data_IF_855673640271
#
_entry.id   IF_855673640271
#
_cell.length_a   1.000
_cell.length_b   1.000
_cell.length_c   1.000
_cell.angle_alpha   90.00
_cell.angle_beta   90.00
_cell.angle_gamma   90.00
#
_symmetry.space_group_name_H-M   'P 1'
#
loop_
_entity.id
_entity.type
_entity.pdbx_description
1 polymer ?
#
# COMPACT_ATOMS: atom_id res chain seq x y z
N UNK A 1 -32.36 34.38 -62.30
CA UNK A 1 -33.17 35.38 -61.07
C UNK A 1 -33.49 34.15 -59.95
N UNK A 2 -34.39 32.75 -59.68
CA UNK A 2 -34.39 31.97 -59.44
C UNK A 2 -33.39 31.59 -58.28
N UNK A 3 -32.36 31.05 -58.91
CA UNK A 3 -31.16 30.81 -58.34
C UNK A 3 -29.89 31.82 -57.27
N UNK A 4 -30.46 33.22 -57.22
CA UNK A 4 -29.84 34.29 -56.77
C UNK A 4 -31.00 34.61 -55.15
N UNK A 5 -32.01 34.80 -55.52
CA UNK A 5 -32.98 34.97 -54.97
C UNK A 5 -33.05 33.63 -53.58
N UNK A 6 -32.90 32.20 -54.14
CA UNK A 6 -32.37 31.06 -53.14
C UNK A 6 -31.28 31.15 -52.44
N UNK A 7 -29.99 31.84 -53.15
CA UNK A 7 -28.60 32.31 -52.12
C UNK A 7 -28.83 33.46 -51.17
N UNK A 8 -29.86 34.48 -51.11
CA UNK A 8 -30.09 35.19 -50.23
C UNK A 8 -31.18 34.78 -48.93
N UNK A 9 -32.20 33.86 -49.67
CA UNK A 9 -33.05 33.11 -48.53
C UNK A 9 -32.21 31.66 -47.50
N UNK A 10 -31.68 31.06 -48.51
CA UNK A 10 -30.66 29.77 -47.32
C UNK A 10 -30.74 30.39 -46.38
N UNK A 11 -30.67 29.70 -45.29
CA UNK A 11 -30.35 30.23 -43.62
C UNK A 11 -28.85 30.71 -43.61
N UNK A 12 -28.33 31.27 -43.17
CA UNK A 12 -26.87 30.84 -43.06
C UNK A 12 -26.99 30.24 -41.86
N UNK A 13 -26.11 29.17 -42.48
CA UNK A 13 -25.30 27.96 -41.44
C UNK A 13 -25.09 28.64 -40.28
N UNK A 14 -25.25 28.59 -39.12
CA UNK A 14 -24.40 29.18 -37.43
C UNK A 14 -23.43 28.78 -38.13
N UNK A 15 -21.92 29.97 -37.81
CA UNK A 15 -20.63 29.45 -37.68
C UNK A 15 -20.54 28.96 -36.19
N UNK A 16 -20.15 27.72 -36.33
CA UNK A 16 -19.73 27.06 -35.30
C UNK A 16 -18.80 27.65 -34.28
N UNK A 17 -19.15 27.84 -33.15
CA UNK A 17 -18.04 28.58 -32.12
C UNK A 17 -17.18 27.39 -31.68
N UNK A 18 -16.03 27.38 -32.05
CA UNK A 18 -14.97 26.55 -31.81
C UNK A 18 -14.66 27.06 -30.28
N UNK A 19 -14.33 26.08 -29.37
CA UNK A 19 -13.94 25.85 -28.28
C UNK A 19 -12.46 25.62 -27.84
N UNK A 20 -11.63 26.27 -28.00
CA UNK A 20 -9.82 25.70 -27.48
C UNK A 20 -10.24 24.50 -25.95
N UNK A 21 -9.77 23.48 -25.84
CA UNK A 21 -9.57 22.99 -25.09
C UNK A 21 -9.05 23.49 -23.21
N UNK A 22 -7.93 24.98 -23.47
CA UNK A 22 -7.50 25.60 -22.40
C UNK A 22 -8.88 26.21 -21.98
N UNK A 23 -9.65 26.75 -23.04
CA UNK A 23 -10.97 27.85 -22.64
C UNK A 23 -12.08 26.96 -22.24
N UNK A 24 -11.73 25.89 -22.44
CA UNK A 24 -13.38 25.00 -21.70
C UNK A 24 -13.61 25.50 -20.49
N UNK A 25 -12.94 25.27 -19.37
CA UNK A 25 -13.22 26.09 -17.78
C UNK A 25 -13.98 27.43 -17.94
N UNK A 26 -13.69 28.27 -18.55
CA UNK A 26 -14.35 29.69 -18.57
C UNK A 26 -15.37 29.36 -19.66
N UNK A 27 -15.86 28.74 -20.36
CA UNK A 27 -16.75 28.37 -21.58
C UNK A 27 -17.81 27.99 -19.94
N UNK A 28 -17.49 26.69 -19.82
CA UNK A 28 -18.45 26.39 -18.64
C UNK A 28 -19.08 26.82 -17.26
N UNK A 29 -18.07 27.62 -17.22
CA UNK A 29 -18.57 28.93 -15.71
C UNK A 29 -19.22 29.92 -16.53
N UNK A 30 -19.07 30.21 -17.58
CA UNK A 30 -20.04 31.01 -17.81
C UNK A 30 -21.41 30.60 -18.15
N UNK A 31 -21.76 29.09 -18.70
CA UNK A 31 -22.68 28.86 -19.08
C UNK A 31 -23.52 28.29 -18.03
N UNK A 32 -23.06 27.69 -17.04
CA UNK A 32 -23.58 27.92 -15.41
C UNK A 32 -24.17 29.55 -15.02
N UNK A 33 -23.23 30.09 -15.12
CA UNK A 33 -23.35 31.65 -14.82
C UNK A 33 -24.94 31.76 -15.73
N UNK A 34 -25.23 31.63 -16.93
CA UNK A 34 -26.47 32.35 -17.51
C UNK A 34 -27.42 31.43 -17.58
N UNK A 35 -27.04 29.68 -16.96
CA UNK A 35 -28.36 29.28 -16.74
C UNK A 35 -28.37 29.49 -15.44
N UNK A 36 -27.91 29.65 -14.85
CA UNK A 36 -28.10 30.47 -13.20
C UNK A 36 -29.27 31.67 -13.07
N UNK A 37 -29.03 32.70 -13.84
CA UNK A 37 -29.40 34.02 -14.35
C UNK A 37 -31.34 33.93 -14.92
N UNK A 38 -30.79 32.86 -16.65
CA UNK A 38 -32.01 32.40 -16.63
C UNK A 38 -32.93 31.95 -15.74
N UNK A 39 -32.66 31.07 -14.88
CA UNK A 39 -33.82 30.73 -13.39
C UNK A 39 -34.28 31.77 -12.93
N UNK A 40 -33.55 32.69 -12.48
CA UNK A 40 -33.64 33.62 -11.48
C UNK A 40 -34.84 35.05 -12.04
N UNK A 41 -34.53 35.08 -13.26
CA UNK A 41 -35.46 35.46 -14.82
C UNK A 41 -36.69 35.13 -14.92
N UNK A 42 -36.43 33.71 -15.32
CA UNK A 42 -38.31 32.78 -15.35
C UNK A 42 -39.28 33.05 -13.74
N UNK A 43 -37.80 32.67 -12.88
CA UNK A 43 -38.85 32.63 -11.31
C UNK A 43 -39.41 33.60 -10.32
N UNK A 44 -38.91 34.90 -11.19
CA UNK A 44 -39.03 36.13 -10.47
C UNK A 44 -40.77 36.77 -10.24
N UNK A 45 -40.98 36.13 -11.47
CA UNK A 45 -42.78 36.24 -11.16
C UNK A 45 -43.20 35.71 -10.78
N UNK A 46 -43.56 34.32 -10.68
CA UNK A 46 -43.50 33.33 -9.68
C UNK A 46 -43.48 33.27 -8.23
N UNK A 47 -42.37 34.19 -8.07
CA UNK A 47 -41.74 34.08 -6.54
C UNK A 47 -42.68 34.69 -6.30
N UNK A 48 -42.69 36.09 -6.37
CA UNK A 48 -43.57 37.32 -6.15
C UNK A 48 -45.25 36.84 -5.97
N UNK A 49 -46.07 36.50 -6.90
CA UNK A 49 -46.84 35.87 -6.84
C UNK A 49 -47.29 34.87 -5.89
N UNK A 50 -46.11 34.30 -5.19
CA UNK A 50 -46.24 33.15 -4.83
C UNK A 50 -46.68 33.35 -3.14
N UNK A 51 -45.57 34.36 -2.90
CA UNK A 51 -45.64 34.97 -1.56
C UNK A 51 -46.62 36.45 -1.44
N UNK A 52 -47.02 36.59 -2.84
CA UNK A 52 -48.46 37.77 -2.77
C UNK A 52 -49.91 36.59 -1.82
N UNK A 53 -49.67 35.28 -2.45
CA UNK A 53 -50.57 34.65 -2.55
C UNK A 53 -51.05 34.02 -1.30
N UNK A 54 -49.57 33.58 -0.97
CA UNK A 54 -49.16 33.34 0.73
C UNK A 54 -50.08 34.38 1.97
N UNK A 55 -49.14 35.54 1.43
CA UNK A 55 -49.96 36.58 2.18
C UNK A 55 -51.37 36.71 2.32
N UNK A 56 -52.25 37.02 1.01
CA UNK A 56 -53.38 36.56 0.97
C UNK A 56 -54.18 35.55 1.86
N UNK A 57 -53.68 34.80 1.48
CA UNK A 57 -54.36 33.34 2.06
C UNK A 57 -54.25 33.56 3.79
N UNK A 58 -52.89 34.41 4.29
CA UNK A 58 -53.07 34.15 5.48
C UNK A 58 -53.92 35.40 6.00
N UNK A 59 -54.26 36.45 5.32
CA UNK A 59 -55.14 37.20 5.69
C UNK A 59 -56.30 36.71 5.74
N UNK A 60 -56.70 35.64 4.81
CA UNK A 60 -58.68 34.90 4.83
C UNK A 60 -58.42 33.86 6.29
N UNK A 61 -57.64 33.27 6.15
CA UNK A 61 -56.91 32.13 7.51
C UNK A 61 -57.68 33.34 8.94
N UNK A 62 -56.89 34.66 9.03
CA UNK A 62 -57.26 35.15 9.78
C UNK A 62 -58.50 35.91 9.97
N UNK A 63 -58.98 36.34 8.86
CA UNK A 63 -60.63 37.07 8.46
C UNK A 63 -61.64 35.77 9.11
N UNK A 64 -61.16 34.06 8.72
CA UNK A 64 -62.19 33.64 9.34
C UNK A 64 -62.39 33.27 11.00
N UNK A 65 -60.95 33.53 11.57
CA UNK A 65 -60.70 33.55 12.63
C UNK A 65 -61.39 34.44 13.75
N UNK A 66 -61.98 35.82 12.61
CA UNK A 66 -62.48 36.56 13.48
C UNK A 66 -64.58 37.06 13.11
N UNK A 67 -64.77 35.86 12.33
CA UNK A 67 -65.89 35.92 11.72
C UNK A 67 -66.72 36.03 12.62
N UNK A 68 -67.62 36.61 13.22
CA UNK A 68 -69.27 35.94 13.72
C UNK A 68 -70.15 34.94 13.31
N UNK A 69 -70.58 34.37 13.99
CA UNK A 69 -71.45 32.79 13.87
C UNK A 69 -72.59 33.65 13.18
N UNK A 70 -73.35 33.37 11.58
CA UNK A 70 -74.71 33.81 11.98
C UNK A 70 -75.65 33.40 13.19
N UNK A 71 -76.91 34.05 13.43
CA UNK A 71 -77.36 33.87 14.87
C UNK A 71 -78.15 32.58 14.58
N UNK A 72 -78.77 32.24 13.18
CA UNK A 72 -79.72 31.15 12.73
C UNK A 72 -79.30 29.58 12.23
N UNK A 73 -77.85 29.42 12.64
CA UNK A 73 -76.89 28.66 13.02
C UNK A 73 -77.33 26.67 13.44
N UNK A 74 -77.70 25.59 13.25
CA UNK A 74 -78.22 25.04 13.76
C UNK A 74 -77.01 24.26 15.31
N UNK A 75 -77.65 24.10 16.19
CA UNK A 75 -76.48 23.98 17.18
C UNK A 75 -75.77 23.26 17.06
N UNK A 76 -75.76 21.80 15.99
CA UNK A 76 -74.39 20.90 15.66
C UNK A 76 -73.51 21.81 14.97
N UNK A 77 -73.63 22.40 13.97
CA UNK A 77 -72.82 23.24 13.11
C UNK A 77 -71.99 24.25 13.90
N UNK A 78 -73.08 24.76 15.11
CA UNK A 78 -72.26 25.61 16.28
C UNK A 78 -70.83 24.82 17.02
N UNK A 79 -71.07 23.73 17.42
CA UNK A 79 -70.53 22.98 18.05
C UNK A 79 -69.37 22.67 17.45
N UNK A 80 -69.43 22.06 15.87
CA UNK A 80 -68.30 21.76 15.08
C UNK A 80 -67.71 22.37 14.86
N UNK A 81 -68.04 24.30 14.50
CA UNK A 81 -66.99 25.44 14.60
C UNK A 81 -66.11 25.50 15.63
N UNK A 82 -66.90 25.81 16.86
CA UNK A 82 -66.23 25.81 17.90
C UNK A 82 -64.79 24.92 18.21
N UNK A 83 -64.81 23.69 17.69
CA UNK A 83 -63.70 22.46 17.89
C UNK A 83 -63.18 22.85 16.58
N UNK A 84 -63.29 23.03 15.68
CA UNK A 84 -62.80 22.88 14.17
C UNK A 84 -61.71 23.95 13.73
N UNK A 85 -62.58 25.13 13.99
CA UNK A 85 -61.73 26.55 13.44
C UNK A 85 -60.86 26.69 14.36
N UNK A 86 -60.09 26.79 15.93
CA UNK A 86 -59.01 27.46 15.94
C UNK A 86 -57.93 25.84 15.62
N UNK A 87 -58.17 24.64 15.48
CA UNK A 87 -57.44 23.88 15.16
C UNK A 87 -56.95 24.09 13.97
N UNK A 88 -57.95 24.58 12.87
CA UNK A 88 -57.94 24.74 11.34
C UNK A 88 -56.88 26.01 11.45
N UNK A 89 -57.59 27.26 11.68
CA UNK A 89 -56.57 28.41 12.05
C UNK A 89 -54.81 28.25 12.47
N UNK A 90 -55.00 27.31 13.60
CA UNK A 90 -53.84 27.06 14.10
C UNK A 90 -52.51 26.03 13.10
N UNK A 91 -53.28 25.40 12.34
CA UNK A 91 -52.61 24.51 11.51
C UNK A 91 -52.24 24.95 10.09
N UNK A 92 -52.92 25.59 9.29
CA UNK A 92 -52.53 27.08 8.49
C UNK A 92 -51.72 27.96 9.03
N UNK A 93 -52.01 28.89 9.85
CA UNK A 93 -50.84 29.75 10.08
C UNK A 93 -49.51 28.99 10.54
N UNK A 94 -49.39 28.02 11.15
CA UNK A 94 -47.98 27.12 11.00
C UNK A 94 -47.61 26.65 9.89
N UNK A 95 -47.94 26.66 8.39
CA UNK A 95 -48.37 26.32 7.19
C UNK A 95 -47.39 27.32 6.75
N UNK A 96 -48.37 28.63 6.52
CA UNK A 96 -47.75 30.04 5.95
C UNK A 96 -46.72 30.66 6.62
N UNK A 97 -46.55 30.54 7.91
CA UNK A 97 -45.62 31.28 8.94
C UNK A 97 -44.20 31.20 8.51
N UNK A 98 -43.89 29.81 7.47
CA UNK A 98 -42.40 29.43 7.13
C UNK A 98 -41.94 30.39 6.82
N UNK A 99 -40.58 31.14 6.91
CA UNK A 99 -39.55 32.00 6.00
C UNK A 99 -39.64 31.23 4.92
N UNK A 100 -39.42 32.02 3.50
CA UNK A 100 -38.72 31.76 2.62
C UNK A 100 -37.61 31.76 2.01
N UNK A 101 -36.60 30.94 2.00
CA UNK A 101 -35.34 31.29 1.54
C UNK A 101 -35.23 32.22 0.04
N UNK A 102 -33.71 33.48 0.15
CA UNK A 102 -33.89 33.79 -1.63
C UNK A 102 -33.31 32.91 -2.49
N UNK A 103 -32.79 31.89 -2.20
CA UNK A 103 -32.59 31.04 -3.21
C UNK A 103 -33.47 29.99 -4.27
N UNK A 104 -33.63 30.00 -5.38
CA UNK A 104 -34.93 29.71 -6.51
C UNK A 104 -35.21 28.28 -5.72
N UNK A 105 -34.04 27.40 -6.13
CA UNK A 105 -34.19 25.55 -5.46
C UNK A 105 -35.10 25.35 -3.85
N UNK A 106 -34.24 26.38 -2.97
CA UNK A 106 -34.85 26.25 -1.04
C UNK A 106 -35.70 26.43 -1.32
N UNK A 107 -36.28 28.20 -2.01
CA UNK A 107 -37.86 28.70 -1.98
C UNK A 107 -38.73 27.68 -2.49
N UNK A 108 -38.46 26.97 -3.60
CA UNK A 108 -39.32 25.98 -4.52
C UNK A 108 -39.60 25.21 -3.03
N UNK A 109 -38.86 24.22 -2.55
CA UNK A 109 -39.03 23.31 -1.73
C UNK A 109 -40.05 23.62 -0.31
N UNK A 110 -39.68 24.81 0.18
CA UNK A 110 -40.23 25.56 1.22
C UNK A 110 -41.69 25.88 0.88
N UNK A 111 -42.34 26.51 -0.03
CA UNK A 111 -43.63 26.81 -0.91
C UNK A 111 -44.08 25.74 -1.51
N UNK A 112 -43.56 24.10 -2.02
CA UNK A 112 -44.21 23.15 -1.96
C UNK A 112 -44.55 22.40 -0.56
N UNK A 113 -43.71 21.88 0.59
CA UNK A 113 -44.33 22.18 1.62
C UNK A 113 -45.31 22.73 2.08
N UNK A 114 -45.25 24.18 2.53
CA UNK A 114 -46.12 24.96 2.46
C UNK A 114 -47.67 24.88 1.94
N UNK A 115 -48.08 24.99 0.72
CA UNK A 115 -48.73 23.89 -0.04
C UNK A 115 -49.62 22.87 0.60
N UNK A 116 -48.47 22.24 0.64
CA UNK A 116 -48.70 20.76 1.23
C UNK A 116 -49.66 20.91 2.74
N UNK A 117 -48.83 21.37 3.63
CA UNK A 117 -49.37 21.60 4.88
C UNK A 117 -50.51 22.26 5.01
N UNK A 118 -51.23 23.38 3.37
CA UNK A 118 -52.32 24.22 3.43
C UNK A 118 -53.20 22.97 3.15
N UNK A 119 -53.29 22.42 2.26
CA UNK A 119 -54.10 21.45 1.39
C UNK A 119 -54.16 20.13 2.62
N UNK A 120 -53.48 19.38 3.41
CA UNK A 120 -54.09 18.85 4.33
C UNK A 120 -54.79 19.84 5.44
N UNK A 121 -54.48 20.57 5.91
CA UNK A 121 -55.38 21.43 6.81
C UNK A 121 -57.01 21.40 6.27
N UNK A 122 -56.94 21.97 5.07
CA UNK A 122 -58.25 22.21 4.21
C UNK A 122 -58.81 20.33 4.11
N UNK A 123 -58.48 19.50 3.74
CA UNK A 123 -59.05 18.35 3.74
C UNK A 123 -59.52 17.66 5.04
N UNK A 124 -58.76 17.75 6.53
CA UNK A 124 -58.67 17.34 7.53
C UNK A 124 -59.77 18.69 8.48
N UNK A 125 -59.31 19.68 9.70
CA UNK A 125 -59.95 20.48 9.73
C UNK A 125 -60.96 21.17 9.64
N UNK A 126 -60.56 21.70 8.20
CA UNK A 126 -61.01 22.35 7.58
C UNK A 126 -62.45 22.03 6.31
N UNK A 127 -62.74 20.26 6.70
CA UNK A 127 -63.93 19.88 5.65
C UNK A 127 -64.91 20.60 6.14
N UNK A 128 -65.13 19.89 7.63
CA UNK A 128 -65.98 20.47 8.44
C UNK A 128 -66.74 21.69 8.58
N UNK A 129 -65.61 22.47 8.38
CA UNK A 129 -65.52 24.55 7.98
C UNK A 129 -66.39 24.63 6.95
N UNK A 130 -66.53 23.90 5.89
CA UNK A 130 -67.21 23.91 4.63
C UNK A 130 -68.38 24.15 4.21
N UNK A 131 -68.73 24.30 5.58
CA UNK A 131 -70.63 23.53 5.85
C UNK A 131 -71.13 25.04 6.72
N UNK A 132 -70.11 25.67 7.33
CA UNK A 132 -70.05 26.79 7.98
C UNK A 132 -69.89 28.29 7.68
N UNK A 133 -68.50 28.08 6.57
CA UNK A 133 -67.82 29.07 6.27
C UNK A 133 -67.54 28.56 4.86
N UNK A 134 -68.71 28.28 3.65
CA UNK A 134 -68.76 28.09 2.73
C UNK A 134 -67.85 28.96 1.54
N UNK A 135 -68.19 30.14 1.68
CA UNK A 135 -67.15 31.06 0.29
C UNK A 135 -66.19 31.44 1.08
N UNK A 136 -65.40 31.43 2.83
CA UNK A 136 -64.33 31.59 2.80
C UNK A 136 -63.43 30.71 2.72
N UNK A 137 -64.09 29.21 2.98
CA UNK A 137 -63.18 28.10 2.55
C UNK A 137 -63.32 27.55 1.41
N UNK A 138 -64.08 28.15 -0.17
CA UNK A 138 -63.98 28.24 -0.87
C UNK A 138 -62.72 29.87 -1.58
N UNK A 139 -62.66 30.27 -0.97
CA UNK A 139 -61.53 31.33 -1.31
C UNK A 139 -60.41 30.82 -0.83
N UNK A 140 -60.59 30.19 0.45
CA UNK A 140 -59.16 29.58 0.62
C UNK A 140 -58.77 28.27 -0.27
N UNK A 141 -59.30 27.65 -0.70
CA UNK A 141 -58.82 26.91 -1.82
C UNK A 141 -58.52 27.22 -3.23
N UNK A 142 -59.23 28.49 -3.59
CA UNK A 142 -58.80 29.05 -4.61
C UNK A 142 -57.93 29.68 -4.52
N UNK A 143 -57.12 30.29 -3.15
CA UNK A 143 -55.55 31.06 -2.79
C UNK A 143 -54.63 29.89 -3.13
N UNK A 144 -54.91 28.52 -2.61
CA UNK A 144 -54.13 27.65 -2.24
C UNK A 144 -54.09 26.74 -3.97
N UNK A 145 -54.90 26.61 -4.72
CA UNK A 145 -54.47 26.72 -6.25
C UNK A 145 -53.76 27.97 -6.91
N UNK A 146 -54.35 28.92 -6.89
CA UNK A 146 -53.20 29.87 -7.13
C UNK A 146 -51.53 29.51 -7.02
N UNK A 147 -51.40 28.75 -5.89
CA UNK A 147 -50.03 28.92 -5.12
C UNK A 147 -49.57 27.78 -5.89
N UNK A 148 -50.34 26.85 -5.91
CA UNK A 148 -50.01 25.93 -6.96
C UNK A 148 -49.85 25.57 -8.36
N UNK A 149 -50.46 26.80 -9.11
CA UNK A 149 -50.17 27.05 -10.41
C UNK A 149 -49.18 27.64 -10.48
N UNK A 150 -48.68 28.68 -9.96
CA UNK A 150 -47.33 29.50 -9.79
C UNK A 150 -46.10 28.90 -9.20
N UNK A 151 -46.23 27.36 -9.19
CA UNK A 151 -45.27 26.79 -8.73
C UNK A 151 -44.96 25.59 -9.41
N UNK A 152 -45.85 25.19 -10.56
CA UNK A 152 -46.25 24.64 -11.43
C UNK A 152 -45.24 25.30 -12.63
N UNK A 153 -45.45 26.89 -12.67
CA UNK A 153 -44.43 27.51 -13.75
C UNK A 153 -42.74 27.66 -13.07
N UNK A 154 -42.68 27.43 -11.71
CA UNK A 154 -41.07 27.34 -11.48
C UNK A 154 -40.71 25.83 -11.93
N UNK A 155 -41.80 24.71 -11.93
CA UNK A 155 -41.24 23.43 -11.69
C UNK A 155 -40.58 23.08 -13.06
N UNK A 156 -41.06 23.64 -14.69
CA UNK A 156 -40.36 23.66 -15.79
C UNK A 156 -39.13 24.57 -16.12
N UNK A 157 -38.49 25.27 -15.56
CA UNK A 157 -37.21 26.23 -15.02
C UNK A 157 -36.68 25.47 -14.42
N UNK A 158 -36.98 25.32 -13.11
CA UNK A 158 -35.75 24.25 -12.27
C UNK A 158 -35.38 22.80 -12.81
N UNK A 159 -36.37 22.67 -13.47
CA UNK A 159 -35.93 21.20 -14.15
C UNK A 159 -34.74 21.15 -15.54
N UNK A 160 -35.26 22.31 -15.97
CA UNK A 160 -33.97 22.76 -16.95
C UNK A 160 -32.70 23.22 -16.45
N UNK A 161 -32.92 23.93 -15.48
CA UNK A 161 -31.71 24.10 -15.00
C UNK A 161 -30.88 23.19 -14.20
N UNK A 162 -31.33 22.27 -13.23
CA UNK A 162 -30.71 21.23 -12.62
C UNK A 162 -30.48 20.30 -13.94
N UNK A 163 -30.97 20.37 -14.79
CA UNK A 163 -30.56 19.13 -16.18
C UNK A 163 -28.94 19.81 -16.82
N UNK A 164 -29.00 20.93 -17.09
CA UNK A 164 -28.33 21.63 -17.53
C UNK A 164 -26.83 21.72 -16.34
N UNK A 165 -27.22 21.91 -15.70
CA UNK A 165 -26.25 21.98 -14.13
C UNK A 165 -25.11 20.54 -14.46
N UNK A 166 -26.17 19.49 -14.32
CA UNK A 166 -26.03 18.35 -14.47
C UNK A 166 -25.05 17.70 -15.51
N UNK A 167 -25.65 18.39 -17.08
CA UNK A 167 -24.54 18.02 -17.63
C UNK A 167 -23.13 18.74 -17.32
N UNK A 168 -23.14 20.21 -17.32
CA UNK A 168 -22.14 21.04 -16.76
C UNK A 168 -20.67 20.70 -15.96
N UNK A 169 -21.71 20.03 -14.99
CA UNK A 169 -20.69 19.35 -14.10
C UNK A 169 -20.00 18.17 -14.34
N UNK A 170 -20.82 17.15 -15.57
CA UNK A 170 -20.03 16.01 -15.47
C UNK A 170 -18.96 16.60 -17.25
N UNK A 171 -19.47 17.61 -17.72
CA UNK A 171 -18.23 17.86 -18.62
C UNK A 171 -17.05 18.51 -17.83
N UNK A 172 -17.51 19.11 -16.88
CA UNK A 172 -16.01 19.74 -16.13
C UNK A 172 -15.28 18.46 -15.41
N UNK A 173 -16.12 17.31 -14.52
CA UNK A 173 -15.28 16.08 -14.45
C UNK A 173 -14.14 15.33 -15.47
N UNK A 174 -14.70 15.44 -16.81
CA UNK A 174 -14.10 14.92 -17.67
C UNK A 174 -13.20 15.54 -18.41
N UNK A 175 -13.36 17.40 -18.34
CA UNK A 175 -12.11 17.66 -18.56
C UNK A 175 -11.00 17.63 -17.64
N UNK A 176 -11.38 17.74 -16.18
CA UNK A 176 -10.33 17.87 -15.33
C UNK A 176 -9.71 16.34 -15.80
N UNK A 177 -10.35 15.48 -14.99
CA UNK A 177 -9.57 14.00 -15.69
C UNK A 177 -8.45 13.91 -16.86
N UNK A 178 -9.19 14.24 -18.04
CA UNK A 178 -7.97 14.38 -19.58
C UNK A 178 -7.13 15.61 -19.15
N UNK A 179 -7.11 16.58 -18.36
CA UNK A 179 -6.09 17.54 -18.26
C UNK A 179 -5.42 17.16 -16.97
N UNK A 180 -5.93 16.30 -16.26
CA UNK A 180 -4.64 15.67 -15.05
C UNK A 180 -3.49 14.19 -15.59
N UNK A 181 -4.26 13.52 -16.97
CA UNK A 181 -3.74 12.62 -17.80
C UNK A 181 -2.84 13.20 -18.37
N UNK A 182 -2.89 14.40 -19.52
CA UNK A 182 -2.29 15.06 -20.18
C UNK A 182 -0.96 16.05 -19.75
N UNK A 183 -1.31 16.38 -18.71
CA UNK A 183 -0.17 16.80 -17.41
C UNK A 183 1.13 15.90 -16.94
N UNK A 184 0.50 14.55 -16.77
CA UNK A 184 1.28 13.80 -16.21
C UNK A 184 2.06 13.23 -16.93
N UNK A 185 1.08 12.89 -18.18
CA UNK A 185 1.57 12.41 -19.35
C UNK A 185 3.35 12.78 -20.36
N UNK A 186 2.85 14.35 -20.13
CA UNK A 186 3.81 15.33 -20.71
C UNK A 186 4.91 15.33 -19.59
N UNK A 187 4.90 15.04 -17.86
CA UNK A 187 6.03 14.70 -17.00
C UNK A 187 6.61 13.38 -17.34
N UNK A 188 6.45 12.39 -18.25
CA UNK A 188 6.88 11.14 -18.38
C UNK A 188 8.14 11.27 -18.88
N UNK A 189 8.23 11.75 -19.91
CA UNK A 189 9.49 11.94 -21.23
C UNK A 189 10.87 12.69 -19.68
N UNK A 190 10.88 13.42 -19.10
CA UNK A 190 11.93 13.51 -17.43
C UNK A 190 11.88 12.46 -16.91
N UNK A 191 10.74 11.95 -16.35
CA UNK A 191 10.73 10.61 -15.57
C UNK A 191 11.33 9.52 -16.54
N UNK A 192 11.40 8.91 -17.84
CA UNK A 192 12.02 8.08 -18.84
C UNK A 192 13.43 9.00 -19.10
N UNK A 193 13.85 9.90 -19.05
CA UNK A 193 15.39 10.26 -18.90
C UNK A 193 16.38 9.86 -17.32
N UNK A 194 15.67 10.19 -16.22
CA UNK A 194 16.16 10.10 -15.10
C UNK A 194 16.13 8.47 -14.55
N UNK A 195 15.17 7.26 -15.36
CA UNK A 195 15.24 6.34 -15.09
C UNK A 195 16.66 5.85 -15.62
N UNK A 196 16.73 6.00 -17.28
CA UNK A 196 17.85 5.97 -18.49
C UNK A 196 19.24 6.35 -18.13
N UNK A 197 19.67 7.19 -17.14
CA UNK A 197 20.58 7.85 -16.46
C UNK A 197 21.01 7.35 -15.52
N UNK A 198 20.10 6.97 -14.11
CA UNK A 198 20.29 5.48 -12.93
C UNK A 198 20.16 4.03 -13.80
N UNK A 199 20.18 3.65 -14.56
CA UNK A 199 20.13 2.58 -15.64
C UNK A 199 21.87 2.81 -15.31
N UNK A 200 22.05 3.60 -16.17
CA UNK A 200 23.44 3.79 -16.86
C UNK A 200 24.73 3.85 -16.06
N UNK A 201 24.45 4.72 -14.81
CA UNK A 201 25.13 5.35 -13.54
C UNK A 201 25.26 3.98 -13.06
N UNK A 202 24.63 3.25 -12.80
CA UNK A 202 24.48 1.60 -12.10
C UNK A 202 25.23 0.39 -12.54
N UNK A 203 25.17 0.75 -13.75
CA UNK A 203 25.79 -0.09 -14.91
C UNK A 203 27.15 -0.08 -14.92
N UNK A 204 27.60 1.42 -15.49
CA UNK A 204 28.61 1.93 -15.19
C UNK A 204 29.31 1.56 -13.75
N UNK A 205 28.80 1.83 -12.87
CA UNK A 205 29.42 1.15 -11.80
C UNK A 205 29.35 -0.84 -11.20
N UNK A 206 28.55 -0.81 -11.74
CA UNK A 206 28.76 -2.61 -11.81
C UNK A 206 29.81 -2.83 -12.63
N UNK A 207 30.46 -2.73 -13.62
CA UNK A 207 31.24 -2.52 -14.66
C UNK A 207 32.88 -2.30 -13.90
N UNK A 208 32.96 -1.54 -13.60
CA UNK A 208 33.76 -0.84 -12.65
C UNK A 208 34.49 -1.60 -11.23
N UNK A 209 33.24 -2.61 -10.96
CA UNK A 209 33.44 -3.07 -9.78
C UNK A 209 34.02 -4.19 -10.14
N UNK A 210 33.51 -5.20 -11.47
CA UNK A 210 33.85 -6.44 -12.06
C UNK A 210 35.24 -5.98 -12.53
N UNK A 211 35.62 -5.03 -13.41
CA UNK A 211 37.18 -4.65 -13.35
C UNK A 211 38.13 -4.76 -11.94
N UNK A 212 37.82 -4.15 -10.94
CA UNK A 212 38.50 -3.90 -10.08
C UNK A 212 38.70 -5.33 -9.61
N UNK A 213 37.74 -6.16 -9.21
CA UNK A 213 37.23 -7.70 -8.64
C UNK A 213 38.44 -8.41 -9.42
N UNK A 214 38.37 -8.46 -11.16
CA UNK A 214 39.06 -9.31 -12.16
C UNK A 214 40.81 -8.96 -11.70
N UNK A 215 40.99 -7.64 -11.12
CA UNK A 215 42.83 -7.13 -11.39
C UNK A 215 42.83 -7.32 -10.00
N UNK A 216 42.49 -7.11 -8.57
CA UNK A 216 42.59 -7.36 -7.61
C UNK A 216 42.96 -9.44 -7.86
N UNK A 217 42.39 -9.86 -8.35
CA UNK A 217 42.51 -11.65 -8.41
C UNK A 217 43.49 -11.70 -9.04
N UNK A 218 44.51 -10.77 -10.09
CA UNK A 218 45.39 -10.94 -10.58
C UNK A 218 47.02 -10.29 -10.47
N UNK A 219 46.68 -9.37 -9.57
CA UNK A 219 47.11 -8.76 -8.57
C UNK A 219 48.40 -9.60 -8.08
N UNK A 220 49.00 -9.40 -7.58
CA UNK A 220 50.69 -9.90 -6.55
C UNK A 220 49.78 -10.25 -5.13
N UNK A 221 48.83 -9.81 -4.73
CA UNK A 221 48.21 -9.41 -3.40
C UNK A 221 46.96 -10.95 -4.12
N UNK A 222 46.72 -11.01 -4.94
CA UNK A 222 45.64 -11.93 -5.27
C UNK A 222 46.52 -13.95 -4.88
N UNK A 223 47.91 -13.47 -5.26
CA UNK A 223 49.03 -14.69 -5.49
C UNK A 223 48.93 -15.05 -4.09
N UNK A 224 49.85 -14.18 -3.03
CA UNK A 224 49.79 -13.72 -1.48
C UNK A 224 48.58 -14.80 -0.71
N UNK A 225 47.30 -14.65 -0.72
CA UNK A 225 46.40 -14.67 -0.51
C UNK A 225 45.59 -16.30 -0.89
N UNK A 226 46.26 -16.34 -2.32
CA UNK A 226 46.09 -18.06 -2.56
C UNK A 226 46.76 -19.02 -2.01
N UNK A 227 48.15 -18.50 -1.47
CA UNK A 227 49.64 -19.13 -0.94
C UNK A 227 48.81 -19.13 0.15
N UNK A 228 48.21 -18.51 1.00
CA UNK A 228 47.55 -18.33 2.29
C UNK A 228 46.61 -19.28 2.49
N UNK A 229 46.21 -18.83 1.20
CA UNK A 229 44.73 -20.34 1.73
C UNK A 229 45.00 -21.63 1.40
N UNK A 230 45.88 -21.86 0.56
CA UNK A 230 46.63 -23.36 0.45
C UNK A 230 47.45 -23.75 1.34
N UNK A 231 48.51 -22.62 2.00
CA UNK A 231 49.15 -22.94 3.66
C UNK A 231 47.94 -23.45 4.60
N UNK A 232 46.68 -22.73 4.63
CA UNK A 232 45.92 -23.25 5.87
C UNK A 232 45.04 -24.51 5.57
N UNK A 233 45.15 -24.76 4.58
CA UNK A 233 44.44 -25.93 3.89
C UNK A 233 45.36 -27.38 4.57
N UNK A 234 46.63 -26.81 4.02
CA UNK A 234 47.47 -28.01 4.35
C UNK A 234 48.11 -27.90 5.82
N UNK A 235 47.76 -27.22 6.41
CA UNK A 235 48.15 -27.08 8.04
C UNK A 235 46.78 -27.94 8.59
N UNK A 236 45.86 -27.39 8.11
CA UNK A 236 44.73 -28.43 8.41
C UNK A 236 44.66 -29.93 8.22
N UNK A 237 45.15 -30.01 7.06
CA UNK A 237 44.78 -31.81 6.59
C UNK A 237 46.27 -32.22 7.70
N UNK A 238 47.74 -31.54 8.11
CA UNK A 238 48.40 -32.33 8.87
C UNK A 238 47.57 -32.07 10.35
N UNK A 239 47.02 -31.07 10.64
CA UNK A 239 46.12 -31.06 12.19
C UNK A 239 45.58 -32.66 12.35
N UNK A 240 44.39 -32.75 11.29
CA UNK A 240 43.58 -33.49 11.07
C UNK A 240 44.30 -35.22 11.18
N UNK A 241 45.18 -35.38 10.32
CA UNK A 241 46.11 -36.70 10.71
C UNK A 241 46.79 -36.76 11.56
N UNK A 242 47.39 -35.59 12.59
CA UNK A 242 48.35 -35.78 13.54
C UNK A 242 46.79 -36.48 14.80
N UNK A 243 45.69 -35.56 14.25
CA UNK A 243 44.60 -36.20 15.88
C UNK A 243 43.95 -37.25 15.66
N UNK A 244 43.75 -37.95 14.35
CA UNK A 244 43.61 -39.09 14.15
C UNK A 244 44.66 -39.77 14.73
N UNK A 245 46.26 -39.53 14.40
CA UNK A 245 47.15 -40.36 14.72
C UNK A 245 47.21 -40.88 16.51
N UNK A 246 47.29 -39.11 16.76
CA UNK A 246 46.77 -39.58 18.93
C UNK A 246 45.87 -40.05 19.32
N UNK A 247 44.54 -39.91 18.82
CA UNK A 247 43.46 -40.64 18.86
C UNK A 247 43.55 -42.07 18.90
N UNK A 248 44.09 -42.69 17.72
CA UNK A 248 44.53 -44.02 17.33
C UNK A 248 45.44 -44.79 18.75
N UNK A 249 46.57 -43.90 19.25
CA UNK A 249 47.23 -44.35 20.85
C UNK A 249 46.60 -44.50 21.71
N UNK A 250 45.63 -43.03 21.88
CA UNK A 250 45.01 -43.42 22.79
C UNK A 250 43.96 -43.93 23.38
N UNK A 251 43.51 -44.02 22.09
CA UNK A 251 42.49 -45.35 22.42
C UNK A 251 42.80 -46.83 22.52
N UNK A 252 43.69 -46.73 22.10
CA UNK A 252 44.72 -47.96 22.59
C UNK A 252 44.70 -48.66 23.52
N UNK A 253 45.67 -47.50 24.44
CA UNK A 253 45.79 -47.15 25.54
C UNK A 253 44.84 -47.83 26.30
N UNK A 254 43.73 -46.71 26.43
CA UNK A 254 42.52 -46.50 27.25
C UNK A 254 42.01 -48.16 27.01
N UNK A 255 41.72 -48.89 26.19
CA UNK A 255 41.22 -49.76 26.22
C UNK A 255 41.68 -50.91 27.25
N UNK A 256 43.06 -51.11 27.35
CA UNK A 256 44.20 -52.23 27.83
C UNK A 256 43.74 -51.32 29.79
N UNK A 257 43.36 -50.34 29.81
CA UNK A 257 43.86 -49.72 30.86
C UNK A 257 42.35 -50.39 31.35
N UNK A 258 41.06 -49.78 30.50
CA UNK A 258 39.96 -50.15 31.35
C UNK A 258 40.07 -52.04 31.02
N UNK A 259 40.94 -52.61 30.91
CA UNK A 259 40.68 -54.43 30.73
C UNK A 259 41.63 -54.67 32.33
N UNK A 260 42.49 -53.87 32.80
CA UNK A 260 43.08 -53.49 34.14
C UNK A 260 41.96 -53.27 34.91
N UNK A 261 41.41 -52.34 34.78
CA UNK A 261 40.60 -51.48 35.79
C UNK A 261 39.43 -52.64 36.42
N UNK A 262 39.01 -53.35 35.02
CA UNK A 262 38.45 -53.92 35.54
C UNK A 262 38.49 -55.34 36.05
N UNK A 263 39.75 -55.89 36.43
CA UNK A 263 40.65 -56.32 37.31
C UNK A 263 40.99 -56.18 38.64
N UNK A 264 41.32 -54.91 38.85
CA UNK A 264 41.62 -54.42 39.46
C UNK A 264 40.02 -53.84 40.83
N UNK A 265 38.94 -53.86 40.16
CA UNK A 265 37.64 -54.15 40.75
C UNK A 265 37.73 -55.42 41.20
N UNK A 266 37.92 -56.46 40.54
CA UNK A 266 37.50 -58.07 41.18
C UNK A 266 38.56 -58.45 42.21
N UNK A 267 39.64 -57.50 41.85
CA UNK A 267 40.69 -57.76 43.73
C UNK A 267 40.41 -57.28 44.47
N UNK A 268 39.44 -56.31 44.87
CA UNK A 268 39.34 -55.05 45.30
C UNK A 268 40.79 -54.02 45.97
N UNK A 269 41.31 -53.74 44.74
CA UNK A 269 42.56 -53.02 44.83
C UNK A 269 41.94 -51.09 44.49
N UNK A 270 41.25 -50.44 45.22
CA UNK A 270 40.94 -49.50 45.34
C UNK A 270 42.08 -48.18 44.83
N UNK A 271 43.12 -48.17 45.13
CA UNK A 271 44.10 -47.82 44.73
C UNK A 271 44.57 -47.50 43.30
N UNK A 272 44.07 -48.34 42.73
CA UNK A 272 44.44 -49.00 41.17
C UNK A 272 43.85 -48.74 40.27
N UNK A 273 42.28 -49.46 40.77
CA UNK A 273 40.84 -48.51 40.57
C UNK A 273 41.05 -47.07 40.11
N UNK A 274 41.48 -46.24 40.74
CA UNK A 274 41.61 -44.85 41.29
C UNK A 274 43.17 -44.70 39.79
N UNK A 275 44.13 -44.80 40.01
CA UNK A 275 44.70 -44.64 39.14
C UNK A 275 44.36 -45.08 37.50
N UNK A 276 43.88 -45.85 37.22
CA UNK A 276 43.66 -46.58 36.14
C UNK A 276 42.46 -45.78 35.30
N UNK A 277 41.20 -45.45 36.21
CA UNK A 277 39.96 -44.62 35.93
C UNK A 277 40.80 -43.14 35.48
N UNK A 278 41.53 -42.80 36.39
CA UNK A 278 42.10 -41.33 36.01
C UNK A 278 42.66 -41.42 34.45
N UNK A 279 43.33 -42.35 34.26
CA UNK A 279 44.28 -42.38 33.35
C UNK A 279 43.34 -42.39 31.49
N UNK A 280 42.68 -43.60 32.25
CA UNK A 280 41.29 -43.42 30.89
C UNK A 280 40.48 -42.06 30.53
N UNK A 281 40.03 -41.57 31.72
CA UNK A 281 39.32 -40.32 31.48
C UNK A 281 40.39 -39.24 31.10
N UNK A 282 41.50 -39.08 30.76
CA UNK A 282 42.69 -38.46 30.00
C UNK A 282 42.47 -38.88 28.56
N UNK A 283 42.43 -39.93 28.21
CA UNK A 283 42.85 -40.71 27.50
C UNK A 283 41.72 -40.82 26.49
N UNK A 284 40.11 -40.96 26.83
CA UNK A 284 39.25 -40.93 26.37
C UNK A 284 38.62 -39.57 26.15
N UNK A 285 38.63 -38.88 26.93
CA UNK A 285 38.43 -37.42 26.56
C UNK A 285 38.75 -36.78 24.97
N UNK A 286 38.06 -36.51 24.72
CA UNK A 286 38.26 -35.86 23.02
C UNK A 286 38.85 -34.28 23.21
N UNK A 287 39.37 -33.77 24.07
CA UNK A 287 40.35 -33.00 24.40
C UNK A 287 41.96 -33.35 24.37
N UNK A 288 43.02 -32.61 23.95
CA UNK A 288 44.35 -32.65 23.92
C UNK A 288 44.35 -32.47 25.23
N UNK A 289 45.07 -33.71 26.29
CA UNK A 289 45.27 -32.98 27.62
C UNK A 289 46.53 -32.27 27.37
N UNK A 290 47.17 -31.96 28.77
CA UNK A 290 48.43 -31.44 28.89
C UNK A 290 49.49 -32.89 29.11
N UNK A 291 50.22 -32.54 28.09
CA UNK A 291 51.29 -33.70 28.07
C UNK A 291 52.10 -34.09 29.04
N UNK A 292 52.45 -33.38 29.98
CA UNK A 292 52.95 -33.51 30.97
C UNK A 292 51.96 -33.98 32.13
N UNK A 293 50.60 -33.93 32.47
CA UNK A 293 49.80 -34.31 33.10
C UNK A 293 49.61 -35.86 32.25
N UNK A 294 49.48 -36.22 31.25
CA UNK A 294 49.22 -37.26 30.41
C UNK A 294 50.61 -38.33 30.66
N UNK A 295 51.81 -37.83 30.51
CA UNK A 295 52.92 -38.64 30.93
C UNK A 295 52.53 -39.08 32.48
N UNK A 296 52.73 -38.18 33.57
CA UNK A 296 52.28 -38.62 34.70
C UNK A 296 50.88 -39.61 35.19
N UNK A 297 49.94 -39.41 34.57
CA UNK A 297 48.84 -40.56 34.38
C UNK A 297 49.46 -41.48 33.81
N UNK A 298 49.94 -41.88 32.59
CA UNK A 298 50.52 -43.25 32.30
C UNK A 298 51.62 -43.73 33.00
N UNK A 299 52.54 -43.20 33.44
CA UNK A 299 53.33 -43.53 34.31
C UNK A 299 52.97 -44.11 35.79
N UNK A 300 51.71 -43.86 36.27
CA UNK A 300 51.09 -44.69 37.46
C UNK A 300 50.51 -45.62 36.75
N UNK A 301 49.67 -45.73 35.69
CA UNK A 301 49.03 -46.92 35.86
C UNK A 301 49.77 -47.71 34.87
N UNK A 302 50.38 -47.49 33.71
CA UNK A 302 51.52 -48.25 33.36
C UNK A 302 52.14 -49.75 34.60
N UNK A 303 52.74 -49.62 35.56
CA UNK A 303 53.47 -50.47 35.99
C UNK A 303 51.80 -51.48 36.84
N UNK A 304 51.17 -51.02 37.35
CA UNK A 304 49.87 -51.72 37.42
C UNK A 304 49.75 -52.73 36.38
N UNK A 305 49.35 -52.16 34.86
CA UNK A 305 48.80 -52.94 34.15
C UNK A 305 49.72 -54.14 33.59
N UNK A 306 51.10 -53.34 33.63
CA UNK A 306 51.95 -55.20 33.39
C UNK A 306 52.08 -55.79 34.25
N UNK A 307 51.89 -55.56 35.25
CA UNK A 307 52.13 -56.72 36.53
C UNK A 307 50.51 -57.68 36.03
N UNK A 308 50.03 -56.88 35.71
CA UNK A 308 48.62 -57.54 35.53
C UNK A 308 48.63 -58.91 34.17
N UNK A 309 49.03 -58.13 33.28
CA UNK A 309 49.58 -58.42 32.30
C UNK A 309 50.82 -60.18 32.39
N UNK A 310 51.80 -59.72 33.06
CA UNK A 310 52.38 -60.93 33.22
C UNK A 310 51.70 -62.11 34.41
N UNK A 311 50.50 -61.79 35.26
CA UNK A 311 49.94 -62.66 35.60
C UNK A 311 48.78 -63.63 34.97
N UNK A 312 48.90 -63.29 33.69
CA UNK A 312 47.91 -63.32 32.48
C UNK A 312 46.52 -63.05 33.27
N UNK A 313 45.68 -62.25 33.79
CA UNK A 313 44.99 -61.59 34.21
C UNK A 313 44.88 -60.28 32.91
N UNK A 314 45.42 -60.06 32.41
CA UNK A 314 44.81 -58.89 31.31
C UNK A 314 45.28 -59.06 29.91
N UNK A 315 44.35 -59.91 28.89
CA UNK A 315 45.01 -60.62 27.46
C UNK A 315 45.36 -59.17 26.61
N UNK A 316 46.11 -59.35 26.06
CA UNK A 316 46.40 -58.38 24.62
C UNK A 316 46.37 -58.94 23.17
N UNK A 317 45.14 -58.69 22.56
CA UNK A 317 44.08 -59.52 21.56
C UNK A 317 45.02 -58.78 20.38
N UNK A 318 45.55 -57.42 20.36
CA UNK A 318 45.79 -56.98 19.07
C UNK A 318 46.97 -56.63 19.23
N UNK A 319 47.68 -56.45 17.80
CA UNK A 319 49.54 -55.60 17.73
C UNK A 319 49.53 -55.19 18.40
N UNK A 320 48.53 -53.59 18.15
CA UNK A 320 48.52 -52.46 18.29
C UNK A 320 48.92 -52.27 19.94
N UNK A 321 47.90 -53.18 20.63
CA UNK A 321 48.26 -53.30 22.41
C UNK A 321 49.23 -54.30 22.49
N UNK A 322 50.22 -55.28 21.74
CA UNK A 322 50.96 -56.03 21.85
C UNK A 322 52.32 -54.75 22.00
N UNK A 323 52.47 -54.03 21.13
CA UNK A 323 53.92 -53.30 20.83
C UNK A 323 53.55 -52.20 22.13
N UNK A 324 52.47 -51.39 22.66
CA UNK A 324 52.66 -50.71 23.80
C UNK A 324 53.23 -51.21 25.07
N UNK A 325 52.80 -52.31 24.72
CA UNK A 325 53.34 -52.54 26.45
C UNK A 325 54.50 -54.11 26.46
N UNK A 326 55.07 -53.92 25.28
CA UNK A 326 56.03 -54.11 24.89
C UNK A 326 57.53 -53.36 24.80
N UNK A 327 57.34 -52.18 24.69
CA UNK A 327 58.42 -50.75 24.55
C UNK A 327 57.28 -49.90 25.15
N UNK A 328 57.55 -49.43 26.45
CA UNK A 328 56.95 -48.90 27.17
C UNK A 328 57.85 -47.39 26.88
N UNK A 329 58.95 -47.12 27.32
CA UNK A 329 59.22 -46.29 26.87
C UNK A 329 59.39 -45.40 25.98
N UNK A 330 59.26 -46.17 24.68
CA UNK A 330 59.02 -46.00 22.87
C UNK A 330 57.42 -45.70 23.43
N UNK A 331 56.46 -45.95 23.34
CA UNK A 331 55.07 -45.58 23.63
C UNK A 331 54.98 -44.15 24.35
N UNK A 332 55.70 -43.94 25.48
CA UNK A 332 55.68 -42.62 26.28
C UNK A 332 56.04 -41.70 25.41
N UNK A 333 57.30 -42.02 24.70
CA UNK A 333 57.64 -40.80 24.21
C UNK A 333 56.86 -40.84 22.99
N UNK A 334 56.27 -41.46 21.90
CA UNK A 334 55.07 -41.29 20.61
C UNK A 334 54.32 -40.86 21.02
N UNK A 335 53.41 -41.30 22.07
CA UNK A 335 51.96 -40.59 22.84
C UNK A 335 51.91 -38.90 23.27
N UNK A 336 53.38 -38.97 24.13
CA UNK A 336 53.46 -37.31 24.16
C UNK A 336 54.09 -36.30 23.10
N UNK A 337 55.23 -36.98 22.10
CA UNK A 337 54.97 -36.31 20.88
C UNK A 337 53.95 -36.17 19.57
N UNK A 338 52.86 -37.27 19.80
CA UNK A 338 51.73 -36.88 19.48
C UNK A 338 50.97 -36.15 19.81
N UNK A 339 50.77 -35.88 21.25
CA UNK A 339 50.45 -34.68 21.60
C UNK A 339 50.67 -33.35 21.42
N UNK A 340 51.66 -33.37 21.90
CA UNK A 340 52.56 -31.78 21.25
C UNK A 340 52.31 -31.30 19.84
N UNK A 341 52.79 -32.45 18.87
CA UNK A 341 52.38 -32.02 17.44
C UNK A 341 50.80 -31.59 17.17
N UNK A 342 50.10 -32.12 17.85
CA UNK A 342 48.61 -31.76 17.77
C UNK A 342 48.51 -30.43 17.98
N UNK A 343 48.55 -30.31 19.29
CA UNK A 343 48.34 -28.67 19.54
C UNK A 343 49.12 -27.09 18.86
N UNK A 344 50.55 -28.25 18.80
CA UNK A 344 51.13 -27.27 17.90
C UNK A 344 50.47 -26.54 16.21
N UNK A 345 50.28 -27.93 15.77
CA UNK A 345 49.78 -27.65 14.58
C UNK A 345 48.11 -26.60 15.15
N UNK A 346 47.39 -27.12 16.00
CA UNK A 346 46.13 -26.30 16.21
C UNK A 346 45.95 -24.83 16.25
N UNK A 347 47.65 -24.54 17.09
CA UNK A 347 48.07 -23.20 17.59
C UNK A 347 48.45 -22.46 16.06
N UNK A 348 49.06 -22.89 15.21
CA UNK A 348 49.51 -22.69 13.66
C UNK A 348 48.53 -22.74 12.77
N UNK A 349 47.01 -23.79 12.99
CA UNK A 349 45.79 -23.51 12.15
C UNK A 349 45.23 -22.04 12.33
N UNK A 350 44.95 -22.02 13.95
CA UNK A 350 44.12 -20.93 14.08
C UNK A 350 45.32 -19.47 14.10
N UNK A 351 46.46 -18.96 14.29
CA UNK A 351 47.08 -18.19 14.09
C UNK A 351 47.28 -17.76 12.77
N UNK A 352 46.88 -18.87 11.88
CA UNK A 352 46.82 -18.45 10.26
C UNK A 352 45.29 -18.39 9.82
N UNK A 353 44.60 -18.97 10.31
CA UNK A 353 42.94 -18.74 9.86
C UNK A 353 42.47 -17.53 10.51
N UNK A 354 43.32 -16.68 11.09
CA UNK A 354 43.06 -15.68 11.89
C UNK A 354 43.69 -14.10 10.60
N UNK A 355 45.32 -14.28 10.69
CA UNK A 355 45.90 -13.69 9.38
C UNK A 355 45.48 -13.86 8.47
N UNK A 356 44.19 -15.03 7.65
CA UNK A 356 43.55 -14.95 6.40
C UNK A 356 42.04 -14.38 6.43
N UNK A 357 41.65 -14.65 7.26
CA UNK A 357 40.67 -13.81 7.62
C UNK A 357 40.68 -12.42 7.80
N UNK A 358 41.56 -11.74 8.41
CA UNK A 358 41.70 -10.15 8.59
C UNK A 358 42.66 -9.78 6.81
N UNK A 359 42.80 -10.50 6.08
CA UNK A 359 43.28 -10.24 5.17
C UNK A 359 42.82 -9.17 4.35
N UNK A 360 43.67 -8.09 4.10
CA UNK A 360 43.21 -6.70 3.59
C UNK A 360 42.30 -6.92 1.80
N UNK A 361 42.48 -8.04 1.36
CA UNK A 361 42.21 -8.23 0.18
C UNK A 361 40.82 -8.93 -0.12
N UNK A 362 40.47 -9.79 1.07
CA UNK A 362 39.51 -10.14 1.40
C UNK A 362 38.47 -9.35 1.81
N UNK A 363 38.78 -8.39 2.83
CA UNK A 363 37.91 -7.49 3.00
C UNK A 363 37.08 -6.27 2.06
N UNK A 364 38.43 -6.11 1.05
CA UNK A 364 37.80 -5.35 -0.04
C UNK A 364 37.46 -6.12 -1.28
N UNK A 365 37.68 -7.43 -1.78
CA UNK A 365 36.55 -8.48 -2.40
C UNK A 365 34.82 -8.51 -1.33
N UNK A 366 35.00 -8.64 -0.57
CA UNK A 366 33.43 -8.49 0.16
C UNK A 366 32.85 -7.60 0.11
N UNK A 367 33.85 -6.54 0.45
CA UNK A 367 33.09 -4.91 0.40
C UNK A 367 32.40 -4.84 -1.27
N UNK A 368 32.90 -5.45 -2.17
CA UNK A 368 32.61 -4.56 -3.43
C UNK A 368 31.74 -5.86 -3.88
N UNK A 369 31.97 -7.35 -3.74
CA UNK A 369 30.62 -8.02 -3.85
C UNK A 369 29.28 -7.62 -3.22
N UNK A 370 29.15 -7.19 -1.97
CA UNK A 370 28.44 -6.63 -1.20
C UNK A 370 27.53 -5.62 -2.13
N UNK A 371 28.80 -4.57 -2.43
CA UNK A 371 28.18 -3.35 -2.65
C UNK A 371 27.54 -3.57 -4.45
N UNK A 372 28.48 -4.59 -5.58
CA UNK A 372 27.81 -5.12 -6.25
C UNK A 372 26.46 -5.72 -6.59
N UNK A 373 25.75 -6.34 -5.32
CA UNK A 373 24.45 -7.16 -5.10
C UNK A 373 23.56 -6.13 -4.40
N UNK A 374 23.87 -4.85 -4.07
CA UNK A 374 23.33 -3.87 -3.64
C UNK A 374 22.86 -3.14 -5.07
N UNK A 375 23.98 -2.69 -6.25
CA UNK A 375 23.64 -2.39 -7.15
C UNK A 375 22.74 -3.14 -8.70
N UNK A 376 23.09 -4.33 -8.43
CA UNK A 376 22.16 -5.39 -9.09
C UNK A 376 20.24 -5.22 -8.69
N UNK A 377 20.52 -4.86 -7.32
CA UNK A 377 19.14 -5.00 -6.57
C UNK A 377 18.39 -3.66 -6.93
N UNK A 378 19.33 -2.49 -7.07
CA UNK A 378 18.87 -0.95 -7.45
C UNK A 378 18.66 -1.17 -8.51
N UNK A 379 19.58 -1.82 -9.45
CA UNK A 379 18.92 -2.00 -11.28
C UNK A 379 18.00 -2.80 -11.42
N UNK A 380 17.49 -3.66 -10.97
CA UNK A 380 16.10 -4.64 -11.00
C UNK A 380 15.24 -3.59 -10.86
N UNK A 381 15.41 -2.43 -9.42
CA UNK A 381 13.92 -1.81 -9.62
C UNK A 381 14.24 -0.88 -10.15
N UNK A 382 15.34 0.23 -10.94
CA UNK A 382 14.55 0.81 -11.89
C UNK A 382 14.46 0.24 -13.10
N UNK A 383 14.91 -0.52 -13.45
CA UNK A 383 14.51 -1.66 -15.06
C UNK A 383 12.48 -1.74 -15.04
N UNK A 384 12.62 -2.45 -13.70
CA UNK A 384 10.96 -2.82 -13.37
C UNK A 384 10.11 -1.03 -13.41
N UNK A 385 10.71 -0.11 -12.64
CA UNK A 385 10.10 1.34 -13.00
C UNK A 385 10.08 1.61 -14.54
N UNK A 386 10.61 1.37 -15.04
CA UNK A 386 11.20 1.63 -16.70
C UNK A 386 9.49 1.00 -17.39
N UNK A 387 9.36 -0.50 -17.07
CA UNK A 387 8.81 -1.30 -17.68
C UNK A 387 7.09 -0.43 -17.33
N UNK A 388 7.01 -0.46 -15.88
CA UNK A 388 5.85 0.25 -15.61
C UNK A 388 5.06 1.17 -16.39
N UNK A 389 6.56 2.39 -16.16
CA UNK A 389 6.56 3.59 -17.02
C UNK A 389 5.83 3.62 -18.55
N UNK A 390 6.67 2.49 -19.22
CA UNK A 390 6.17 2.04 -20.39
C UNK A 390 4.80 1.50 -20.65
N UNK A 391 4.22 0.80 -19.55
CA UNK A 391 2.71 0.02 -19.75
C UNK A 391 2.04 0.89 -19.53
N UNK A 392 2.14 2.43 -18.61
CA UNK A 392 1.42 2.98 -18.35
C UNK A 392 1.18 4.28 -19.52
N UNK A 393 2.34 4.03 -20.15
CA UNK A 393 2.60 5.29 -21.57
C UNK A 393 1.31 4.80 -22.44
N UNK A 394 1.58 4.03 -22.74
CA UNK A 394 0.77 2.68 -23.40
C UNK A 394 -0.61 2.74 -23.32
N UNK A 395 -1.26 2.35 -22.05
CA UNK A 395 -2.29 2.22 -21.61
C UNK A 395 -3.03 3.74 -21.91
N UNK A 396 -2.07 5.06 -21.72
CA UNK A 396 -2.39 6.36 -21.40
C UNK A 396 -2.93 6.93 -22.61
N UNK A 397 -1.87 6.71 -23.47
CA UNK A 397 -2.31 7.20 -24.94
C UNK A 397 -3.49 6.10 -25.56
N UNK A 398 -4.03 5.25 -25.01
CA UNK A 398 -4.95 4.55 -25.71
C UNK A 398 -6.05 5.59 -25.49
N UNK A 399 -6.45 5.34 -23.93
CA UNK A 399 -7.38 6.32 -23.08
C UNK A 399 -7.85 7.46 -23.47
N UNK A 400 -6.38 8.40 -23.89
CA UNK A 400 -6.45 10.38 -24.37
C UNK A 400 -7.20 10.20 -25.28
N UNK A 401 -7.52 9.71 -26.38
CA UNK A 401 -8.53 9.49 -27.46
C UNK A 401 -10.17 9.03 -26.85
N UNK A 402 -10.17 8.08 -26.21
CA UNK A 402 -11.57 7.87 -25.66
C UNK A 402 -11.95 9.16 -24.84
N UNK A 403 -11.45 9.32 -23.89
CA UNK A 403 -11.95 10.47 -22.85
C UNK A 403 -12.02 11.96 -23.60
N UNK A 404 -11.45 11.99 -24.73
CA UNK A 404 -11.04 13.43 -25.30
C UNK A 404 -12.83 13.43 -26.45
N UNK A 405 -12.93 12.02 -27.19
CA UNK A 405 -14.24 12.00 -27.94
C UNK A 405 -15.60 11.77 -26.68
N UNK A 406 -15.37 11.33 -25.35
CA UNK A 406 -16.15 11.41 -24.45
C UNK A 406 -16.76 12.73 -23.96
N UNK A 407 -15.58 13.85 -23.84
CA UNK A 407 -15.81 14.80 -23.26
C UNK A 407 -16.42 15.64 -25.04
N UNK A 408 -15.58 15.64 -25.59
CA UNK A 408 -16.31 16.48 -27.32
C UNK A 408 -17.83 15.99 -27.41
N UNK A 409 -18.18 14.97 -26.98
CA UNK A 409 -19.98 14.23 -27.45
C UNK A 409 -20.32 15.17 -26.29
N UNK A 410 -19.93 15.08 -25.18
CA UNK A 410 -20.81 15.92 -23.95
C UNK A 410 -21.05 17.21 -24.16
N UNK A 411 -19.97 17.97 -24.89
CA UNK A 411 -20.27 19.70 -25.06
C UNK A 411 -21.04 19.82 -26.16
N UNK A 412 -20.59 18.58 -27.48
CA UNK A 412 -21.82 19.26 -28.47
C UNK A 412 -23.40 18.82 -27.81
N UNK A 413 -23.47 18.24 -27.07
CA UNK A 413 -24.86 18.12 -26.40
C UNK A 413 -25.19 19.50 -25.26
N UNK A 414 -24.28 19.86 -24.43
CA UNK A 414 -24.61 20.98 -24.03
C UNK A 414 -24.68 22.66 -24.77
N UNK A 415 -23.88 22.46 -25.64
CA UNK A 415 -23.37 23.63 -26.35
C UNK A 415 -24.59 23.58 -27.63
N UNK A 416 -25.12 22.19 -27.92
CA UNK A 416 -26.02 22.21 -29.44
C UNK A 416 -24.73 21.93 -30.60
N UNK A 417 -26.02 21.90 -31.77
CA UNK A 417 -25.35 21.26 -33.12
C UNK A 417 -23.99 22.72 -33.65
N UNK A 418 -23.81 24.12 -33.05
CA UNK A 418 -23.14 24.92 -33.40
C UNK A 418 -21.92 25.14 -32.29
N UNK A 419 -21.41 24.25 -31.25
CA UNK A 419 -20.12 23.79 -30.35
C UNK A 419 -19.75 23.24 -30.87
N UNK A 420 -17.83 23.44 -31.24
CA UNK A 420 -17.22 22.32 -31.26
C UNK A 420 -16.15 22.34 -30.50
N UNK A 421 -15.85 21.27 -29.96
CA UNK A 421 -14.40 21.41 -28.74
C UNK A 421 -13.06 21.05 -29.89
N UNK A 422 -12.36 22.04 -30.11
CA UNK A 422 -10.77 21.74 -30.86
C UNK A 422 -10.12 21.24 -29.61
N UNK A 423 -9.75 19.94 -29.77
CA UNK A 423 -8.32 19.47 -29.10
C UNK A 423 -7.06 19.72 -30.01
N UNK A 424 -6.37 20.54 -29.97
CA UNK A 424 -4.95 20.41 -30.53
C UNK A 424 -4.35 18.73 -30.50
N UNK A 425 -4.11 18.03 -31.34
CA UNK A 425 -3.31 16.88 -31.01
C UNK A 425 -1.73 16.88 -30.69
N UNK A 426 -1.51 17.38 -29.60
CA UNK A 426 -0.26 17.35 -28.75
C UNK A 426 0.30 16.65 -28.49
N UNK A 427 -0.23 15.05 -29.19
CA UNK A 427 0.86 13.82 -29.19
C UNK A 427 1.42 13.99 -30.14
N UNK A 428 2.47 14.87 -30.27
CA UNK A 428 4.00 14.19 -31.10
C UNK A 428 4.22 12.84 -30.49
N UNK A 429 3.93 12.06 -31.23
CA UNK A 429 4.75 10.67 -30.41
C UNK A 429 6.13 10.87 -31.18
N UNK A 430 6.70 11.14 -30.31
CA UNK A 430 8.11 11.06 -30.96
C UNK A 430 8.87 9.55 -31.27
N UNK A 431 8.18 9.13 -32.27
CA UNK A 431 8.98 8.06 -33.20
C UNK A 431 10.29 8.17 -33.44
N UNK A 432 11.42 7.70 -32.46
CA UNK A 432 12.75 8.24 -32.90
C UNK A 432 13.46 6.94 -31.68
#
# INVERSE_FOLDING_TARGET
MYEFIKKILSPKVPEKVTIRLDALPGWIEERESRARDKLLSESREPLQKIRNAQAQLQHIVNGIAGAEQEPALHPKLKSIAKNSLPLFVRAMTVSLSKEHPDDVEDFYSTAVECVKGCLNSTRGQGRYLQIVFPEEMKEVKTRIDAIGRELNGITGSLGRYRKEREQLSAAKELYQGLHDIRVDFGKTAGKEDRIRTRIEEIQARIKTIEEELTNLARDERGREHEEMRAGLEATEKARDEATRHYASLSMTASHVFGKAEKMAVKQHHPSEVSALRKTMELLSDHAIPDPGYLTTSISGAVPITIRMIEANEVQLKNKEERSIFSDIPRFMEEIAEACDRVKALEEAYQIQELAYGSHPLLLRMNSLGREKTQLLAMLAKEERAREELAQWKEKTAEKIPAQTEELRKKIEIIGGENVQLQTEDLIVVDDS
#
